data_IF_829386600352
#
_entry.id   IF_829386600352
#
_cell.length_a   1.000
_cell.length_b   1.000
_cell.length_c   1.000
_cell.angle_alpha   90.00
_cell.angle_beta   90.00
_cell.angle_gamma   90.00
#
_symmetry.space_group_name_H-M   'P 1'
#
loop_
_entity.id
_entity.type
_entity.pdbx_description
1 polymer ?
#
# COMPACT_ATOMS: atom_id res chain seq x y z
N UNK A 1 28.51 -85.11 2.46
CA UNK A 1 27.88 -85.17 1.38
C UNK A 1 26.90 -84.41 1.69
N UNK A 2 26.05 -83.68 0.20
CA UNK A 2 25.12 -82.67 -0.31
C UNK A 2 24.57 -81.53 0.71
N UNK A 3 24.27 -80.34 -0.15
CA UNK A 3 24.36 -80.29 -1.32
C UNK A 3 23.73 -78.81 -0.92
N UNK A 4 24.27 -77.84 -1.94
CA UNK A 4 23.89 -76.29 -2.71
C UNK A 4 22.72 -76.35 -2.47
N UNK A 5 22.04 -75.15 -2.26
CA UNK A 5 20.42 -74.61 -2.71
C UNK A 5 20.84 -73.00 -2.88
N UNK A 6 21.17 -72.89 -3.90
CA UNK A 6 21.13 -71.27 -4.59
C UNK A 6 20.08 -70.99 -4.75
N UNK A 7 19.48 -69.62 -3.69
CA UNK A 7 18.18 -69.09 -3.71
C UNK A 7 18.91 -67.66 -4.75
N UNK A 8 19.32 -67.59 -5.84
CA UNK A 8 18.92 -66.46 -7.34
C UNK A 8 17.66 -65.84 -6.76
N UNK A 9 17.37 -64.66 -5.77
CA UNK A 9 16.03 -63.70 -5.68
C UNK A 9 16.87 -62.58 -6.73
N UNK A 10 15.87 -62.81 -7.91
CA UNK A 10 15.78 -61.91 -8.96
C UNK A 10 15.86 -60.48 -8.27
N UNK A 11 16.88 -59.71 -7.94
CA UNK A 11 16.50 -58.26 -7.79
C UNK A 11 16.28 -57.03 -8.94
N UNK A 12 14.92 -57.59 -9.79
CA UNK A 12 14.22 -56.38 -10.40
C UNK A 12 14.31 -54.95 -10.25
N UNK A 13 15.59 -54.35 -10.64
CA UNK A 13 16.00 -53.09 -9.89
C UNK A 13 14.54 -52.24 -11.24
N UNK A 14 14.04 -51.50 -10.36
CA UNK A 14 13.11 -50.52 -11.39
C UNK A 14 14.07 -49.63 -12.25
N UNK A 15 14.10 -49.51 -13.63
CA UNK A 15 14.26 -48.74 -14.00
C UNK A 15 13.39 -47.73 -14.03
N UNK A 16 13.52 -46.34 -13.19
CA UNK A 16 12.80 -45.26 -12.97
C UNK A 16 13.60 -45.17 -14.36
N UNK A 17 13.13 -44.41 -15.18
CA UNK A 17 12.77 -43.67 -16.27
C UNK A 17 13.25 -42.67 -15.84
N UNK A 18 13.87 -41.87 -15.38
CA UNK A 18 13.79 -40.33 -15.29
C UNK A 18 13.81 -39.89 -16.35
N UNK A 19 12.44 -39.54 -16.95
CA UNK A 19 12.62 -38.45 -18.16
C UNK A 19 12.92 -37.19 -17.87
N UNK A 20 13.99 -37.22 -18.42
CA UNK A 20 14.97 -35.78 -18.02
C UNK A 20 13.79 -34.80 -18.68
N UNK A 21 12.98 -34.61 -18.13
CA UNK A 21 12.44 -32.95 -18.63
C UNK A 21 14.01 -31.84 -19.03
N UNK A 22 13.77 -32.02 -20.15
CA UNK A 22 15.08 -30.97 -20.67
C UNK A 22 14.30 -29.64 -20.07
N UNK A 23 15.34 -29.21 -19.11
CA UNK A 23 14.98 -28.09 -18.55
C UNK A 23 16.09 -27.28 -19.87
N UNK A 24 15.13 -26.32 -21.05
CA UNK A 24 15.22 -25.65 -21.42
C UNK A 24 15.88 -24.83 -20.78
N UNK A 25 17.25 -24.24 -20.81
CA UNK A 25 17.48 -22.57 -19.71
C UNK A 25 16.44 -21.87 -20.04
N UNK A 26 15.73 -21.49 -19.33
CA UNK A 26 14.98 -20.20 -19.20
C UNK A 26 15.72 -19.41 -19.40
N UNK A 27 15.27 -18.75 -20.73
CA UNK A 27 16.55 -17.74 -21.02
C UNK A 27 16.63 -16.81 -20.26
N UNK A 28 18.01 -16.58 -19.76
CA UNK A 28 18.52 -15.71 -19.34
C UNK A 28 17.75 -13.84 -19.50
N UNK A 29 16.43 -13.60 -18.71
CA UNK A 29 16.11 -12.71 -18.51
C UNK A 29 17.24 -11.36 -18.50
N UNK A 30 18.39 -11.55 -19.53
CA UNK A 30 19.15 -10.24 -19.50
C UNK A 30 19.09 -9.51 -20.70
N UNK A 31 17.49 -9.16 -20.69
CA UNK A 31 17.02 -7.33 -21.21
C UNK A 31 16.59 -7.14 -19.61
N UNK A 32 17.19 -6.07 -19.07
CA UNK A 32 17.31 -5.35 -17.85
C UNK A 32 16.02 -4.97 -18.31
N UNK A 33 14.97 -4.33 -17.88
CA UNK A 33 13.90 -3.83 -18.28
C UNK A 33 14.46 -2.52 -18.25
N UNK A 34 14.60 -1.72 -19.10
CA UNK A 34 15.65 -0.30 -18.83
C UNK A 34 14.66 0.19 -17.92
N UNK A 35 15.98 1.29 -17.05
CA UNK A 35 15.48 2.61 -16.28
C UNK A 35 13.82 2.89 -16.41
N UNK A 36 12.91 2.61 -15.66
CA UNK A 36 11.56 3.31 -16.01
C UNK A 36 11.42 4.49 -15.08
N UNK A 37 12.94 4.30 -14.37
CA UNK A 37 12.60 5.71 -13.30
C UNK A 37 13.76 6.69 -13.88
N UNK A 38 13.44 8.47 -13.83
CA UNK A 38 14.03 9.37 -14.07
C UNK A 38 13.87 10.58 -13.22
N UNK A 39 15.00 10.96 -12.65
CA UNK A 39 15.28 11.95 -11.91
C UNK A 39 14.45 11.16 -10.25
N UNK A 40 14.36 12.46 -9.42
CA UNK A 40 14.25 12.02 -8.41
C UNK A 40 12.96 11.58 -7.63
N UNK A 41 12.16 11.72 -8.45
CA UNK A 41 10.47 11.26 -8.33
C UNK A 41 9.94 11.47 -9.77
N UNK A 42 8.94 10.75 -9.81
CA UNK A 42 7.81 10.62 -11.08
C UNK A 42 7.00 10.16 -10.80
N UNK A 43 5.77 9.82 -11.60
CA UNK A 43 4.76 9.20 -11.93
C UNK A 43 5.12 7.76 -12.99
N UNK A 44 4.29 6.93 -12.62
CA UNK A 44 4.65 6.06 -13.64
C UNK A 44 2.84 5.77 -14.32
N UNK A 45 3.44 5.75 -15.50
CA UNK A 45 1.88 5.56 -16.37
C UNK A 45 1.84 3.88 -16.15
N UNK A 46 0.07 3.91 -16.26
CA UNK A 46 -0.06 2.67 -16.94
C UNK A 46 0.81 1.70 -18.50
N UNK A 47 0.67 2.43 -19.53
CA UNK A 47 1.80 1.88 -20.51
C UNK A 47 3.55 1.57 -19.46
N UNK A 48 3.57 2.21 -19.00
CA UNK A 48 5.07 2.14 -18.56
C UNK A 48 5.40 0.88 -17.30
N UNK A 49 3.79 0.99 -16.47
CA UNK A 49 4.08 -0.34 -15.36
C UNK A 49 3.95 -1.40 -15.62
N UNK A 50 2.62 -2.07 -16.82
CA UNK A 50 2.31 -3.18 -17.00
C UNK A 50 3.50 -3.87 -17.39
N UNK A 51 4.06 -3.61 -18.16
CA UNK A 51 5.53 -3.85 -19.08
C UNK A 51 6.30 -4.52 -17.84
N UNK A 52 6.02 -3.32 -17.33
CA UNK A 52 7.75 -3.85 -16.38
C UNK A 52 7.28 -4.87 -14.86
N UNK A 53 5.94 -4.51 -14.51
CA UNK A 53 5.38 -5.85 -13.74
C UNK A 53 5.40 -6.80 -14.27
N UNK A 54 4.68 -7.23 -15.59
CA UNK A 54 5.21 -8.36 -15.82
C UNK A 54 6.52 -8.87 -16.52
N UNK A 55 7.39 -7.91 -17.08
CA UNK A 55 9.13 -8.47 -16.99
C UNK A 55 9.65 -8.51 -15.83
N UNK A 56 9.43 -8.03 -14.53
CA UNK A 56 9.92 -8.91 -13.36
C UNK A 56 9.36 -9.80 -12.42
N UNK A 57 7.96 -10.09 -12.79
CA UNK A 57 7.22 -11.22 -12.27
C UNK A 57 7.11 -10.67 -10.49
N UNK A 58 6.39 -9.51 -11.02
CA UNK A 58 5.95 -9.01 -9.52
C UNK A 58 5.06 -9.51 -8.63
N UNK A 59 3.98 -10.13 -10.04
CA UNK A 59 2.63 -10.67 -9.72
C UNK A 59 2.62 -11.67 -10.11
N UNK A 60 2.18 -13.28 -9.23
CA UNK A 60 1.92 -14.22 -9.99
C UNK A 60 0.38 -14.33 -11.14
N UNK A 61 0.09 -13.50 -10.52
CA UNK A 61 -1.42 -13.12 -11.36
C UNK A 61 -2.00 -12.18 -12.38
N UNK A 62 -0.72 -11.86 -13.10
CA UNK A 62 -1.02 -10.77 -13.99
C UNK A 62 -2.51 -11.46 -15.25
N UNK A 63 -3.68 -10.14 -14.75
CA UNK A 63 -4.55 -11.45 -15.28
C UNK A 63 -5.13 -11.47 -16.55
N UNK A 64 -5.42 -12.87 -16.90
CA UNK A 64 -5.92 -13.21 -18.20
C UNK A 64 -7.09 -11.91 -18.47
N UNK A 65 -7.84 -11.36 -18.04
CA UNK A 65 -9.08 -10.58 -17.90
C UNK A 65 -8.72 -9.42 -18.76
N UNK A 66 -7.59 -8.81 -18.64
CA UNK A 66 -7.07 -7.66 -19.19
C UNK A 66 -7.69 -7.71 -20.34
N UNK A 67 -8.74 -7.62 -20.85
CA UNK A 67 -9.12 -7.84 -22.63
C UNK A 67 -8.09 -6.47 -22.89
N UNK A 68 -8.34 -6.89 -24.61
CA UNK A 68 -7.26 -6.28 -25.25
C UNK A 68 -7.21 -4.52 -25.92
N UNK A 69 -7.71 -4.09 -24.43
CA UNK A 69 -7.23 -2.36 -24.52
C UNK A 69 -5.86 -2.21 -24.73
N UNK A 70 -5.88 -1.25 -25.39
CA UNK A 70 -4.52 -0.51 -25.77
C UNK A 70 -4.29 0.09 -24.11
N UNK A 71 -2.62 -0.08 -23.27
CA UNK A 71 -2.46 0.45 -21.96
C UNK A 71 -2.32 2.02 -22.44
N UNK A 72 -2.73 2.67 -21.20
CA UNK A 72 -3.16 4.12 -21.03
C UNK A 72 -1.65 4.97 -21.05
N UNK A 73 -1.18 6.12 -22.20
CA UNK A 73 -0.40 6.69 -21.56
C UNK A 73 -0.53 8.00 -20.60
N UNK A 74 -1.64 8.20 -20.06
CA UNK A 74 -2.48 9.23 -19.55
C UNK A 74 -2.83 8.80 -17.82
N UNK A 75 -3.05 7.55 -17.46
CA UNK A 75 -3.41 6.82 -16.45
C UNK A 75 -2.28 6.78 -15.61
N UNK A 76 -2.09 7.58 -14.70
CA UNK A 76 -1.69 7.23 -13.65
C UNK A 76 -1.59 5.67 -12.67
N UNK A 77 -0.47 5.14 -12.42
CA UNK A 77 -0.41 3.56 -11.76
C UNK A 77 0.30 3.69 -10.53
N UNK A 78 1.77 4.47 -10.83
CA UNK A 78 2.24 4.33 -10.04
C UNK A 78 3.12 6.32 -9.74
N UNK A 79 3.85 6.05 -8.42
CA UNK A 79 4.84 6.93 -8.37
C UNK A 79 6.01 6.32 -7.55
N UNK A 80 6.82 7.24 -7.71
CA UNK A 80 8.24 6.75 -7.00
C UNK A 80 8.83 8.18 -6.67
N UNK A 81 10.02 7.73 -5.47
CA UNK A 81 10.93 8.63 -5.14
C UNK A 81 12.39 7.83 -4.98
N UNK A 82 13.51 8.46 -5.52
CA UNK A 82 14.96 8.08 -5.20
C UNK A 82 15.40 8.12 -3.87
N UNK A 83 15.77 7.24 -3.25
CA UNK A 83 16.53 7.16 -1.94
C UNK A 83 17.98 6.66 -2.13
N UNK A 84 18.76 7.49 -1.97
CA UNK A 84 20.24 7.02 -2.61
C UNK A 84 20.09 6.10 -3.84
N UNK A 85 20.69 5.57 -4.02
CA UNK A 85 21.30 4.60 -5.03
C UNK A 85 20.07 3.46 -5.28
N UNK A 86 18.82 3.82 -4.51
CA UNK A 86 17.46 2.94 -5.36
C UNK A 86 16.57 3.97 -5.01
N UNK A 87 15.10 3.32 -6.02
CA UNK A 87 14.03 3.93 -5.39
C UNK A 87 12.94 2.87 -4.86
N UNK A 88 12.19 3.93 -4.07
CA UNK A 88 11.40 3.23 -3.08
C UNK A 88 9.58 3.91 -4.26
N UNK A 89 8.97 2.67 -4.60
CA UNK A 89 8.25 2.76 -5.47
C UNK A 89 6.61 2.53 -4.99
N UNK A 90 5.77 3.15 -5.37
CA UNK A 90 4.54 3.00 -4.97
C UNK A 90 3.49 2.56 -6.23
N UNK A 91 2.80 1.27 -6.54
CA UNK A 91 1.90 1.36 -7.29
C UNK A 91 0.32 0.55 -7.33
N UNK A 92 -0.63 0.91 -7.74
CA UNK A 92 -1.82 0.70 -7.95
C UNK A 92 -1.87 -1.28 -8.15
N UNK A 93 -2.42 -2.12 -7.48
CA UNK A 93 -2.94 -3.32 -8.15
C UNK A 93 -3.39 -3.63 -9.21
N UNK A 94 -2.58 -4.02 -10.03
CA UNK A 94 -2.66 -3.81 -11.55
C UNK A 94 -4.61 -4.79 -11.89
N UNK A 95 -4.55 -5.88 -10.98
CA UNK A 95 -5.86 -6.25 -11.37
C UNK A 95 -6.98 -6.02 -10.08
N UNK A 96 -6.77 -5.29 -8.90
CA UNK A 96 -7.41 -4.77 -7.89
C UNK A 96 -6.93 -3.05 -7.35
N UNK A 97 -7.09 -2.47 -8.19
CA UNK A 97 -6.33 -0.88 -8.56
C UNK A 97 -7.66 -0.41 -6.90
N UNK A 98 -8.75 -0.59 -6.38
CA UNK A 98 -9.43 -0.52 -5.46
C UNK A 98 -9.33 -1.12 -4.41
N UNK A 99 -8.16 -2.07 -4.45
CA UNK A 99 -8.34 -2.70 -2.86
C UNK A 99 -7.10 -3.20 -2.42
N UNK A 100 -5.52 -3.24 -3.72
CA UNK A 100 -4.41 -3.07 -2.95
C UNK A 100 -3.58 -2.50 -4.12
N UNK A 101 -2.54 -2.16 -3.28
CA UNK A 101 -1.29 -1.08 -3.14
C UNK A 101 -0.30 -2.20 -3.23
N UNK A 102 1.09 -1.83 -4.31
CA UNK A 102 2.12 -3.02 -4.09
C UNK A 102 3.16 -1.71 -4.01
N UNK A 103 3.99 -1.96 -3.08
CA UNK A 103 5.07 -1.34 -2.86
C UNK A 103 6.30 -1.96 -2.90
N UNK A 104 7.26 -1.77 -3.46
CA UNK A 104 8.86 -1.90 -3.68
C UNK A 104 9.94 -1.33 -3.58
N UNK A 105 11.27 -1.66 -3.47
CA UNK A 105 12.25 -1.00 -3.21
C UNK A 105 13.06 -1.65 -4.99
N UNK A 106 13.97 -1.03 -5.37
CA UNK A 106 14.90 -1.25 -6.69
C UNK A 106 15.73 -1.33 -6.00
N UNK A 107 16.87 -2.00 -6.80
CA UNK A 107 18.87 -2.10 -7.11
C UNK A 107 18.73 -0.81 -8.27
N UNK A 108 19.72 -0.74 -7.86
CA UNK A 108 20.57 0.53 -9.09
C UNK A 108 20.72 0.39 -10.53
N UNK A 109 20.53 -1.18 -10.74
CA UNK A 109 20.06 -2.00 -12.09
C UNK A 109 18.35 -1.86 -12.41
N UNK A 110 17.60 -0.91 -11.75
CA UNK A 110 16.02 -1.38 -11.49
C UNK A 110 15.19 -2.32 -11.56
N UNK A 111 16.06 -3.47 -11.14
CA UNK A 111 15.65 -5.11 -10.74
C UNK A 111 14.94 -4.34 -9.24
N UNK A 112 13.70 -5.03 -8.99
CA UNK A 112 12.71 -4.83 -7.30
C UNK A 112 13.19 -5.76 -6.68
N UNK A 113 13.04 -5.19 -5.52
CA UNK A 113 13.53 -5.62 -4.08
C UNK A 113 12.61 -5.64 -2.93
N UNK A 114 12.41 -6.27 -2.37
CA UNK A 114 11.85 -6.11 -0.91
C UNK A 114 10.13 -5.55 -1.53
N UNK A 115 9.59 -6.58 -2.34
CA UNK A 115 7.76 -5.95 -3.01
C UNK A 115 7.37 -6.62 -1.51
N UNK A 116 5.89 -5.23 -0.75
CA UNK A 116 5.08 -5.65 -0.33
C UNK A 116 3.56 -5.45 -0.79
N UNK A 117 2.73 -6.31 -0.15
CA UNK A 117 1.10 -6.09 -0.85
C UNK A 117 0.53 -5.10 0.63
N UNK A 118 0.16 -3.93 0.24
CA UNK A 118 -0.69 -3.03 0.99
C UNK A 118 -2.17 -3.04 0.72
N UNK A 119 -2.73 -3.46 1.33
CA UNK A 119 -4.38 -3.09 1.44
C UNK A 119 -4.70 -1.94 1.31
N UNK A 120 -5.78 -1.64 0.47
CA UNK A 120 -6.48 0.05 1.04
C UNK A 120 -8.09 -0.51 0.56
N UNK A 121 -8.50 0.41 1.41
CA UNK A 121 -10.18 -0.24 1.32
C UNK A 121 -10.24 0.41 -0.06
N UNK A 122 -11.89 0.10 -0.28
CA UNK A 122 -12.38 0.11 -1.97
C UNK A 122 -12.74 1.59 -2.10
N UNK A 123 -12.54 2.74 -1.42
CA UNK A 123 -12.68 3.66 -1.69
C UNK A 123 -11.81 4.64 -1.79
N UNK A 124 -10.88 5.36 -2.72
CA UNK A 124 -10.19 6.44 -2.58
C UNK A 124 -10.39 7.82 -2.61
N UNK A 125 -11.61 7.81 -0.99
CA UNK A 125 -12.06 9.10 -1.10
C UNK A 125 -10.64 10.16 0.00
N UNK A 126 -9.65 9.28 0.26
CA UNK A 126 -9.08 9.82 0.95
C UNK A 126 -7.98 10.27 0.21
N UNK A 127 -8.08 10.14 -1.27
CA UNK A 127 -6.85 10.74 -2.36
C UNK A 127 -7.25 11.84 -2.43
N UNK A 128 -6.29 12.66 -2.30
CA UNK A 128 -6.47 14.29 -2.60
C UNK A 128 -6.34 14.57 -3.82
N UNK A 129 -7.60 14.66 -4.88
CA UNK A 129 -7.32 15.14 -5.87
C UNK A 129 -7.18 13.81 -7.06
N UNK A 130 -7.22 12.77 -6.64
CA UNK A 130 -7.05 11.36 -7.34
C UNK A 130 -5.74 10.85 -7.73
N UNK A 131 -4.65 11.94 -6.93
CA UNK A 131 -3.42 10.73 -6.83
C UNK A 131 -3.07 10.29 -6.12
N UNK A 132 -2.28 9.25 -5.84
CA UNK A 132 -1.78 8.11 -5.72
C UNK A 132 -1.22 8.99 -3.99
N UNK A 133 -1.81 7.97 -2.98
CA UNK A 133 -1.30 8.94 -1.82
C UNK A 133 -0.39 8.47 -0.99
N UNK A 134 0.91 8.02 -1.93
CA UNK A 134 2.47 7.90 -1.93
C UNK A 134 3.25 9.31 -1.98
N UNK A 135 4.24 9.34 -0.79
CA UNK A 135 4.66 10.59 -0.57
C UNK A 135 5.77 10.48 0.31
N UNK A 136 6.67 11.26 -0.25
CA UNK A 136 7.97 11.84 0.90
C UNK A 136 7.92 13.30 1.55
N UNK A 137 8.37 12.97 2.38
CA UNK A 137 8.41 13.87 3.73
C UNK A 137 9.90 13.85 4.70
N UNK A 138 10.79 14.89 4.04
CA UNK A 138 12.61 14.44 4.47
C UNK A 138 13.03 13.35 3.99
N UNK A 139 13.38 12.18 4.20
CA UNK A 139 14.21 10.98 4.86
C UNK A 139 12.45 9.91 4.75
N UNK A 140 11.08 10.26 4.84
CA UNK A 140 10.54 9.54 5.44
C UNK A 140 9.63 9.42 4.10
N UNK A 141 8.59 7.95 3.81
CA UNK A 141 8.02 7.82 2.95
C UNK A 141 6.97 7.46 3.49
N UNK A 142 5.68 8.31 3.54
CA UNK A 142 3.73 8.67 4.09
C UNK A 142 3.47 7.40 2.38
N UNK A 143 2.61 6.73 2.99
CA UNK A 143 1.25 6.16 2.19
C UNK A 143 0.31 6.01 3.22
N UNK A 144 -0.88 6.72 2.94
CA UNK A 144 -2.38 7.03 3.43
C UNK A 144 -2.98 5.62 2.50
N UNK A 145 -3.47 5.05 3.35
CA UNK A 145 -5.07 4.17 2.88
C UNK A 145 -5.96 4.50 3.65
N UNK A 146 -6.70 4.08 2.66
CA UNK A 146 -8.35 4.73 3.28
C UNK A 146 -9.22 3.52 3.96
N UNK A 147 -9.73 3.36 5.07
CA UNK A 147 -11.12 2.48 5.80
C UNK A 147 -12.41 3.24 5.85
N UNK A 148 -13.22 2.75 5.28
CA UNK A 148 -14.85 3.00 4.83
C UNK A 148 -15.55 2.15 6.17
N UNK A 149 -16.57 2.17 6.29
CA UNK A 149 -18.22 1.61 6.80
C UNK A 149 -18.63 2.15 6.58
N UNK A 150 -20.16 1.78 7.03
CA UNK A 150 -21.81 2.72 6.22
C UNK A 150 -21.62 3.94 7.37
N UNK A 151 -21.01 3.80 8.53
CA UNK A 151 -20.66 5.21 9.16
C UNK A 151 -19.35 5.88 9.70
N UNK A 152 -18.69 5.22 8.79
CA UNK A 152 -16.92 5.49 8.64
C UNK A 152 -16.16 5.71 7.67
N UNK A 153 -15.57 6.93 7.80
CA UNK A 153 -14.53 6.62 7.16
C UNK A 153 -13.31 7.02 8.01
N UNK A 154 -11.89 6.01 7.89
CA UNK A 154 -10.65 6.26 8.41
C UNK A 154 -10.09 6.37 7.04
N UNK A 155 -8.66 7.18 7.35
CA UNK A 155 -7.34 7.48 6.71
C UNK A 155 -6.51 7.02 7.74
N UNK A 156 -5.43 5.52 6.95
CA UNK A 156 -4.18 5.36 7.70
C UNK A 156 -2.83 5.52 7.28
N UNK A 157 -2.44 6.79 7.73
CA UNK A 157 -1.29 6.65 7.12
C UNK A 157 0.06 6.35 7.88
N UNK A 158 0.89 5.15 7.25
CA UNK A 158 1.98 4.55 7.07
C UNK A 158 3.24 5.21 6.74
N UNK A 159 3.79 5.53 7.88
CA UNK A 159 5.53 6.48 7.83
C UNK A 159 6.02 5.30 7.98
N UNK A 160 7.39 5.24 7.10
CA UNK A 160 8.70 4.40 6.91
C UNK A 160 9.78 4.94 6.20
N UNK A 161 10.88 4.76 6.38
CA UNK A 161 12.53 4.88 5.97
C UNK A 161 12.42 4.12 4.93
N UNK A 162 12.48 2.57 5.79
CA UNK A 162 12.35 1.34 4.93
C UNK A 162 11.14 0.84 4.47
N UNK A 163 11.13 0.03 3.59
CA UNK A 163 10.01 -0.65 3.72
C UNK A 163 9.70 -2.28 4.53
N UNK A 164 8.64 -1.94 5.09
CA UNK A 164 7.93 -3.23 5.65
C UNK A 164 6.73 -4.09 5.00
N UNK A 165 6.67 -4.74 6.15
CA UNK A 165 4.93 -5.49 5.60
C UNK A 165 4.06 -5.03 6.36
N UNK A 166 3.01 -4.31 5.71
CA UNK A 166 2.00 -3.62 6.54
C UNK A 166 1.68 -3.93 7.57
N UNK A 167 1.30 -5.41 8.60
CA UNK A 167 1.56 -5.73 9.64
C UNK A 167 2.39 -5.28 10.38
N UNK A 168 3.93 -4.93 9.97
CA UNK A 168 4.85 -4.76 10.82
C UNK A 168 5.19 -3.20 11.25
N UNK A 169 4.01 -2.35 10.11
CA UNK A 169 3.94 -1.47 11.08
C UNK A 169 2.97 -0.68 10.86
N UNK A 170 3.11 0.58 12.55
CA UNK A 170 1.53 1.19 13.20
C UNK A 170 1.06 2.32 11.98
N UNK A 171 0.39 1.95 11.66
CA UNK A 171 -0.24 3.19 11.15
C UNK A 171 -0.45 4.69 11.95
N UNK A 172 -0.29 5.95 11.87
CA UNK A 172 -0.89 6.94 11.98
C UNK A 172 -2.08 7.16 11.71
N UNK A 173 -3.00 7.23 12.57
CA UNK A 173 -4.79 6.98 12.29
C UNK A 173 -5.23 8.30 12.26
N UNK A 174 -6.03 8.78 11.27
CA UNK A 174 -7.02 9.67 11.84
C UNK A 174 -8.70 8.99 10.85
N UNK A 175 -9.69 10.10 11.81
CA UNK A 175 -10.74 9.24 11.20
C UNK A 175 -11.88 10.13 11.29
N UNK A 176 -13.42 10.10 11.07
CA UNK A 176 -14.34 10.80 11.22
C UNK A 176 -14.95 9.35 11.10
N UNK A 177 -16.48 9.82 12.15
CA UNK A 177 -17.32 8.70 12.61
C UNK A 177 -18.54 9.85 12.60
N UNK A 178 -19.69 9.06 11.91
CA UNK A 178 -21.16 9.76 11.86
C UNK A 178 -21.86 8.63 12.63
N UNK A 179 -22.33 8.56 13.59
CA UNK A 179 -23.63 7.79 14.00
C UNK A 179 -24.60 7.59 12.71
N UNK A 180 -25.40 6.27 12.91
CA UNK A 180 -26.05 5.95 11.77
C UNK A 180 -27.29 6.13 12.99
N UNK A 181 -27.72 7.51 12.79
CA UNK A 181 -29.20 7.11 13.84
C UNK A 181 -30.26 8.22 12.67
N UNK A 182 -31.68 8.00 12.42
CA UNK A 182 -33.09 8.34 11.93
C UNK A 182 -33.13 9.70 12.17
N UNK A 183 -32.00 10.85 13.55
CA UNK A 183 -32.29 11.83 13.99
C UNK A 183 -32.02 12.99 12.38
N UNK A 184 -32.13 13.98 12.98
CA UNK A 184 -31.62 15.45 12.12
C UNK A 184 -30.59 15.31 12.71
N UNK A 185 -30.25 15.69 14.05
CA UNK A 185 -28.66 15.62 14.28
C UNK A 185 -28.02 14.00 14.98
N UNK A 186 -26.94 13.84 14.44
CA UNK A 186 -25.77 12.98 14.13
C UNK A 186 -24.94 13.34 15.35
N UNK A 187 -24.57 11.89 16.15
CA UNK A 187 -23.43 11.99 16.60
C UNK A 187 -22.28 12.11 16.06
N UNK A 188 -21.11 13.13 16.12
CA UNK A 188 -20.17 13.33 15.05
C UNK A 188 -19.03 13.38 16.42
N UNK A 189 -17.74 12.56 15.60
CA UNK A 189 -16.47 12.19 16.45
C UNK A 189 -15.50 12.33 14.91
N UNK A 190 -14.47 13.04 15.15
CA UNK A 190 -13.28 13.21 14.54
C UNK A 190 -11.72 13.05 15.10
N UNK A 191 -11.10 12.01 14.24
CA UNK A 191 -9.75 12.17 14.84
C UNK A 191 -8.81 12.64 14.03
N UNK A 192 -8.23 13.78 14.29
CA UNK A 192 -7.54 14.42 13.35
C UNK A 192 -5.69 14.00 14.25
N UNK A 193 -4.71 14.11 12.76
CA UNK A 193 -2.80 14.39 13.54
C UNK A 193 -2.78 15.91 12.66
N UNK A 194 -1.14 16.06 12.97
CA UNK A 194 -0.67 16.60 12.89
C UNK A 194 0.73 16.06 12.87
N UNK A 195 1.68 16.07 11.97
CA UNK A 195 2.85 15.06 11.97
C UNK A 195 3.91 16.13 11.65
N UNK A 196 5.26 16.08 12.81
CA UNK A 196 6.28 16.80 13.05
C UNK A 196 7.36 16.03 12.64
N UNK A 197 8.14 16.12 11.91
CA UNK A 197 9.43 15.48 11.75
C UNK A 197 10.90 16.04 12.05
N UNK A 198 11.08 15.39 13.44
CA UNK A 198 12.45 15.92 13.89
C UNK A 198 13.59 14.88 13.31
N UNK A 199 15.11 14.80 13.59
CA UNK A 199 16.07 14.21 12.98
C UNK A 199 16.02 12.89 13.28
N UNK A 200 15.61 12.76 14.61
CA UNK A 200 15.70 11.59 15.30
C UNK A 200 13.90 10.92 15.40
N UNK A 201 12.93 11.88 15.53
CA UNK A 201 11.71 11.84 15.96
C UNK A 201 10.82 11.60 15.46
N UNK A 202 10.00 11.35 14.98
CA UNK A 202 8.64 11.55 14.24
C UNK A 202 7.40 12.33 15.42
N UNK A 203 6.83 13.06 15.56
CA UNK A 203 5.87 13.45 16.68
C UNK A 203 4.57 13.44 15.53
N UNK A 204 3.60 13.32 16.51
CA UNK A 204 2.52 13.29 15.67
C UNK A 204 1.46 13.46 17.24
N UNK A 205 0.94 14.68 16.76
CA UNK A 205 0.19 15.55 17.61
C UNK A 205 -1.68 15.14 17.12
N UNK A 206 -2.37 14.55 18.51
CA UNK A 206 -3.80 14.05 17.91
C UNK A 206 -4.90 15.08 18.69
N UNK A 207 -5.50 14.84 17.81
CA UNK A 207 -6.53 16.04 18.12
C UNK A 207 -8.09 15.35 17.80
N UNK A 208 -8.84 15.01 19.25
CA UNK A 208 -10.07 14.59 19.19
C UNK A 208 -11.23 15.90 19.18
N UNK A 209 -12.39 15.76 18.18
CA UNK A 209 -13.34 16.54 17.95
C UNK A 209 -14.58 15.69 17.83
N UNK A 210 -15.64 16.02 18.96
CA UNK A 210 -17.05 15.35 19.72
C UNK A 210 -17.78 16.80 19.23
N UNK A 211 -19.10 15.81 18.51
CA UNK A 211 -20.05 17.13 18.18
C UNK A 211 -21.01 16.84 17.80
N UNK A 212 -21.83 17.66 17.11
CA UNK A 212 -23.35 17.17 16.41
C UNK A 212 -23.55 17.86 14.98
N UNK A 213 -23.50 16.70 13.85
CA UNK A 213 -24.00 17.16 12.47
C UNK A 213 -24.93 17.33 12.20
N UNK A 214 -25.70 18.39 11.97
CA UNK A 214 -26.71 18.40 11.20
C UNK A 214 -26.93 17.77 10.12
N UNK A 215 -27.73 17.26 9.14
CA UNK A 215 -28.08 16.22 8.17
C UNK A 215 -28.16 17.08 6.95
N UNK A 216 -28.86 18.28 7.20
CA UNK A 216 -29.45 18.95 6.07
C UNK A 216 -28.52 20.24 5.83
N UNK A 217 -28.00 20.88 6.58
CA UNK A 217 -27.46 22.07 6.24
C UNK A 217 -25.15 21.32 6.95
N UNK A 218 -25.15 20.35 6.81
CA UNK A 218 -23.63 19.52 7.01
C UNK A 218 -22.99 20.34 7.61
N UNK A 219 -23.06 20.92 8.89
CA UNK A 219 -23.06 21.88 9.86
C UNK A 219 -22.49 21.30 10.69
N UNK A 220 -21.49 21.17 11.45
CA UNK A 220 -20.70 20.25 12.47
C UNK A 220 -20.67 21.74 13.32
N UNK A 221 -21.10 20.96 14.88
CA UNK A 221 -20.97 21.57 15.90
C UNK A 221 -20.26 20.90 17.22
N UNK A 222 -19.07 21.46 17.26
CA UNK A 222 -18.17 20.90 17.87
C UNK A 222 -18.50 21.19 19.88
N UNK A 223 -18.64 20.19 20.22
CA UNK A 223 -18.42 19.98 21.75
C UNK A 223 -16.92 20.54 21.83
N UNK A 224 -16.92 21.41 23.25
CA UNK A 224 -15.65 21.71 23.71
C UNK A 224 -15.14 20.91 24.76
N UNK A 225 -13.75 20.45 24.78
CA UNK A 225 -13.08 19.41 25.51
C UNK A 225 -13.42 20.34 27.05
N UNK A 226 -13.80 21.41 27.24
CA UNK A 226 -14.15 22.39 28.77
C UNK A 226 -15.22 23.13 28.10
N UNK A 227 -16.79 22.80 28.61
CA UNK A 227 -18.04 22.95 28.71
C UNK A 227 -18.24 24.98 28.26
N UNK A 228 -17.77 25.02 26.88
CA UNK A 228 -18.44 26.26 26.65
C UNK A 228 -18.67 26.22 24.87
N UNK A 229 -19.97 25.26 24.43
CA UNK A 229 -20.22 25.31 23.35
C UNK A 229 -20.08 26.36 21.86
N UNK A 230 -19.26 25.67 20.67
CA UNK A 230 -19.64 26.48 19.46
C UNK A 230 -19.58 25.48 18.38
N UNK A 231 -20.53 26.36 18.05
CA UNK A 231 -20.83 25.58 16.01
C UNK A 231 -19.79 26.23 15.49
N UNK A 232 -19.21 25.88 14.32
CA UNK A 232 -18.37 26.21 13.25
C UNK A 232 -18.38 26.19 12.46
N UNK A 233 -18.78 26.97 11.28
CA UNK A 233 -19.14 26.87 10.15
C UNK A 233 -17.16 26.92 9.81
N UNK A 234 -16.51 25.63 8.87
CA UNK A 234 -15.44 25.29 8.99
C UNK A 234 -14.01 26.32 9.49
N UNK A 235 -13.72 26.09 10.63
CA UNK A 235 -12.07 27.07 10.85
C UNK A 235 -11.38 26.38 12.00
N UNK A 236 -9.91 26.72 11.66
CA UNK A 236 -9.19 26.10 12.45
C UNK A 236 -8.88 26.16 14.03
N UNK A 237 -8.40 25.12 14.91
CA UNK A 237 -7.98 25.27 16.26
C UNK A 237 -6.87 23.97 16.58
N UNK A 238 -6.41 24.71 17.86
CA UNK A 238 -4.93 23.62 18.18
C UNK A 238 -5.37 22.80 19.25
N UNK A 239 -4.60 21.82 18.93
CA UNK A 239 -4.41 20.55 20.12
C UNK A 239 -2.86 20.22 20.57
N UNK A 240 -2.92 19.18 21.63
CA UNK A 240 -2.00 19.12 22.89
C UNK A 240 -0.91 17.59 22.34
N UNK A 241 -0.15 18.04 22.90
CA UNK A 241 1.06 16.96 22.66
C UNK A 241 1.17 15.65 23.13
N UNK A 242 1.25 14.53 22.60
CA UNK A 242 1.78 12.92 22.91
C UNK A 242 2.90 12.50 21.76
N UNK A 243 4.02 11.89 22.79
CA UNK A 243 5.07 11.41 21.75
C UNK A 243 4.95 9.60 21.98
N UNK A 244 5.13 9.09 20.91
CA UNK A 244 5.46 7.92 20.43
C UNK A 244 6.80 7.81 20.18
N UNK A 245 7.89 6.56 20.80
CA UNK A 245 9.15 6.59 20.38
C UNK A 245 9.17 5.98 19.62
N UNK A 246 10.24 6.21 18.40
CA UNK A 246 10.74 5.67 17.21
C UNK A 246 10.99 4.05 17.74
#
# INVERSE_FOLDING_TARGET
MLKKLSLLAYLISPIIVLSSCENKPLAKKDQASGAIFSGDSGYLTEKVIIPYVVAENLLDTASPSRKKTPLSDSLIMGKYYRHHDHYMVCILHPDEPSNGLILFETTSAGHPTNVQLYGHGIYNYCWENGDIAFGKLQDYFYLITCRTGMSYNGKERYLFKELYAQNHVNPILEFSWDGHLPSAEIDFQRLTSQITISNDSVITDYRMIHGKRNRQSDTICEEPVDSARWCMSSGTGNGRLLTVPA
#
